data_IF_947237372881
#
_entry.id   IF_947237372881
#
_cell.length_a   1.000
_cell.length_b   1.000
_cell.length_c   1.000
_cell.angle_alpha   90.00
_cell.angle_beta   90.00
_cell.angle_gamma   90.00
#
_symmetry.space_group_name_H-M   'P 1'
#
loop_
_entity.id
_entity.type
_entity.pdbx_description
1 polymer ?
#
# COMPACT_ATOMS: atom_id res chain seq x y z
N UNK A 1 49.24 -13.91 -3.44
CA UNK A 1 47.74 -14.85 -2.78
C UNK A 1 47.16 -14.27 -1.69
N UNK A 2 45.84 -13.78 -1.20
CA UNK A 2 44.88 -14.25 0.00
C UNK A 2 43.95 -13.13 -0.87
N UNK A 3 42.58 -13.75 -0.85
CA UNK A 3 41.50 -13.20 -1.33
C UNK A 3 40.80 -12.03 -0.64
N UNK A 4 40.44 -10.80 -1.19
CA UNK A 4 39.13 -10.03 -0.92
C UNK A 4 37.90 -10.44 -0.37
N UNK A 5 37.64 -10.59 1.13
CA UNK A 5 36.37 -11.00 1.37
C UNK A 5 35.42 -9.61 0.80
N UNK A 6 34.59 -9.88 -0.27
CA UNK A 6 33.27 -9.38 -0.37
C UNK A 6 32.20 -9.19 0.32
N UNK A 7 31.84 -8.50 1.59
CA UNK A 7 30.49 -8.27 2.17
C UNK A 7 29.47 -7.63 1.53
N UNK A 8 28.88 -8.45 1.17
CA UNK A 8 27.77 -7.83 0.51
C UNK A 8 26.45 -7.86 1.50
N UNK A 9 27.05 -6.29 1.70
CA UNK A 9 25.56 -5.94 2.59
C UNK A 9 24.52 -5.73 1.58
N UNK A 10 23.59 -6.30 1.54
CA UNK A 10 22.26 -6.43 1.43
C UNK A 10 21.66 -5.25 1.74
N UNK A 11 21.55 -4.39 1.42
CA UNK A 11 20.87 -3.22 1.57
C UNK A 11 19.35 -3.41 1.35
N UNK A 12 18.65 -3.71 2.15
CA UNK A 12 16.93 -4.60 2.52
C UNK A 12 16.31 -2.96 3.72
N UNK A 13 15.82 -2.34 2.78
CA UNK A 13 15.47 -1.19 3.77
C UNK A 13 14.17 -1.51 4.70
N UNK A 14 15.06 -2.45 5.47
CA UNK A 14 14.13 -2.97 6.71
C UNK A 14 14.24 -1.40 7.83
N UNK A 15 13.16 -0.57 7.42
CA UNK A 15 12.04 0.05 8.51
C UNK A 15 11.86 1.07 7.94
N UNK A 16 10.78 1.21 7.53
CA UNK A 16 9.60 2.00 7.08
C UNK A 16 9.33 3.18 8.51
N UNK A 17 9.76 4.11 8.54
CA UNK A 17 9.90 4.59 9.63
C UNK A 17 8.44 5.22 10.20
N UNK A 18 7.39 4.34 11.20
CA UNK A 18 6.13 4.96 10.85
C UNK A 18 5.75 5.80 12.57
N UNK A 19 6.86 6.60 12.06
CA UNK A 19 6.49 8.22 13.56
C UNK A 19 5.49 8.93 12.94
N UNK A 20 4.76 8.78 14.16
CA UNK A 20 2.64 9.66 13.68
C UNK A 20 2.93 10.92 12.67
N UNK A 21 3.17 10.26 11.50
CA UNK A 21 2.58 11.16 10.55
C UNK A 21 1.08 11.38 10.26
N UNK A 22 0.44 12.43 10.58
CA UNK A 22 -0.90 12.92 10.55
C UNK A 22 -1.63 12.32 8.95
N UNK A 23 -2.22 11.33 9.03
CA UNK A 23 -2.70 10.60 7.78
C UNK A 23 -3.49 11.79 7.14
N UNK A 24 -2.47 12.12 5.80
CA UNK A 24 -2.99 12.93 5.03
C UNK A 24 -4.36 12.89 4.39
N UNK A 25 -5.52 13.69 4.52
CA UNK A 25 -6.55 12.89 3.71
C UNK A 25 -7.14 12.35 2.45
N UNK A 26 -7.21 11.70 1.92
CA UNK A 26 -7.39 11.25 0.48
C UNK A 26 -8.26 11.80 -0.37
N UNK A 27 -7.59 12.68 -1.06
CA UNK A 27 -8.15 13.40 -2.03
C UNK A 27 -8.77 12.88 -2.98
N UNK A 28 -9.66 13.96 -3.44
CA UNK A 28 -9.89 13.52 -5.32
C UNK A 28 -8.80 13.43 -5.85
N UNK A 29 -7.84 14.21 -6.31
CA UNK A 29 -6.18 14.10 -6.78
C UNK A 29 -5.87 13.10 -6.77
N UNK A 30 -5.41 12.34 -5.55
CA UNK A 30 -4.98 10.89 -5.38
C UNK A 30 -6.49 9.87 -5.73
N UNK A 31 -8.07 10.36 -5.84
CA UNK A 31 -8.31 9.49 -6.61
C UNK A 31 -7.89 9.20 -8.17
N UNK A 32 -7.83 10.39 -8.76
CA UNK A 32 -7.69 10.60 -10.11
C UNK A 32 -6.27 9.64 -10.53
N UNK A 33 -5.65 10.18 -9.80
CA UNK A 33 -4.08 9.30 -9.92
C UNK A 33 -4.04 7.87 -9.66
N UNK A 34 -4.59 7.43 -9.20
CA UNK A 34 -5.03 6.11 -8.75
C UNK A 34 -5.84 5.47 -9.92
N UNK A 35 -6.59 5.41 -10.43
CA UNK A 35 -7.08 5.78 -11.72
C UNK A 35 -6.34 5.30 -12.85
N UNK A 36 -5.43 6.50 -12.78
CA UNK A 36 -4.84 6.62 -14.17
C UNK A 36 -3.76 5.27 -13.86
N UNK A 37 -2.91 5.34 -12.29
CA UNK A 37 -2.14 3.97 -12.81
C UNK A 37 -2.57 2.81 -12.36
N UNK A 38 -3.99 2.76 -12.33
CA UNK A 38 -4.45 1.24 -12.14
C UNK A 38 -4.77 1.54 -14.17
N UNK A 39 -5.19 2.00 -14.84
CA UNK A 39 -5.12 2.09 -16.31
C UNK A 39 -3.75 1.26 -17.62
N UNK A 40 -2.66 2.24 -16.49
CA UNK A 40 -1.55 1.53 -16.80
C UNK A 40 -1.27 0.54 -16.37
N UNK A 41 -1.17 -0.16 -14.91
CA UNK A 41 -1.48 -1.67 -14.63
C UNK A 41 -2.33 -2.43 -14.91
N UNK A 42 -3.27 -2.09 -16.23
CA UNK A 42 -3.96 -3.31 -16.65
C UNK A 42 -3.12 -3.53 -18.22
N UNK A 43 -2.62 -2.35 -18.35
CA UNK A 43 -1.73 -2.34 -19.93
C UNK A 43 -0.80 -3.38 -19.69
N UNK A 44 0.33 -2.61 -18.89
CA UNK A 44 1.19 -3.71 -18.50
C UNK A 44 1.33 -3.61 -16.66
N UNK A 45 1.16 -4.61 -16.30
CA UNK A 45 1.17 -5.31 -14.60
C UNK A 45 2.78 -4.89 -14.67
N UNK A 46 2.97 -4.31 -13.52
CA UNK A 46 4.57 -4.51 -12.51
C UNK A 46 4.63 -3.74 -11.12
N UNK A 47 5.20 -4.69 -10.60
CA UNK A 47 5.57 -4.57 -9.03
C UNK A 47 5.30 -2.72 -8.73
N UNK A 48 6.42 -2.60 -9.50
CA UNK A 48 6.88 -0.94 -9.30
C UNK A 48 4.64 -0.07 -9.14
N UNK A 49 4.61 -0.44 -10.41
CA UNK A 49 3.10 0.08 -10.61
C UNK A 49 2.51 -0.13 -9.53
N UNK A 50 1.72 -1.35 -9.33
CA UNK A 50 1.01 -2.32 -8.03
C UNK A 50 1.51 -1.39 -6.64
N UNK A 51 3.08 -1.28 -6.36
CA UNK A 51 3.58 -0.60 -4.95
C UNK A 51 3.31 0.88 -4.86
N UNK A 52 3.11 1.52 -6.42
CA UNK A 52 3.26 3.04 -6.80
C UNK A 52 1.44 3.30 -6.10
N UNK A 53 0.24 2.35 -6.47
CA UNK A 53 -0.76 2.68 -6.06
C UNK A 53 -1.12 1.99 -4.57
N UNK A 54 -0.64 0.76 -4.33
CA UNK A 54 -0.66 0.72 -2.87
C UNK A 54 0.19 1.67 -1.74
N UNK A 55 1.20 2.24 -2.14
CA UNK A 55 1.84 3.56 -1.36
C UNK A 55 0.46 4.60 -1.27
N UNK A 56 0.38 4.97 -2.21
CA UNK A 56 -0.73 6.24 -2.69
C UNK A 56 -2.21 5.81 -1.85
N UNK A 57 -2.86 4.67 -1.41
CA UNK A 57 -4.12 4.18 -0.98
C UNK A 57 -3.93 4.02 0.30
N UNK A 58 -2.64 3.83 0.58
CA UNK A 58 -2.38 3.28 2.32
C UNK A 58 -3.08 4.03 3.34
N UNK A 59 -3.46 5.11 3.11
CA UNK A 59 -4.18 5.96 4.04
C UNK A 59 -5.72 5.39 4.25
N UNK A 60 -6.01 4.82 3.18
CA UNK A 60 -7.92 4.03 3.85
C UNK A 60 -7.14 2.76 4.25
N UNK A 61 -6.15 1.54 4.39
CA UNK A 61 -6.10 1.02 5.90
C UNK A 61 -5.96 1.54 7.20
N UNK A 62 -5.41 2.88 6.93
CA UNK A 62 -4.52 3.86 7.89
C UNK A 62 -5.82 3.80 9.13
N UNK A 63 -6.73 4.35 8.37
CA UNK A 63 -8.03 5.05 8.76
C UNK A 63 -8.97 3.42 9.31
N UNK A 64 -8.83 2.61 8.44
CA UNK A 64 -9.67 1.12 9.09
C UNK A 64 -8.97 0.77 10.68
N UNK A 65 -8.06 0.60 10.05
CA UNK A 65 -6.71 0.06 11.07
C UNK A 65 -6.88 0.29 12.76
N UNK A 66 -6.71 1.78 12.92
CA UNK A 66 -7.00 2.80 13.73
C UNK A 66 -8.06 2.72 14.36
N UNK A 67 -9.17 2.85 13.91
CA UNK A 67 -10.83 2.55 14.47
C UNK A 67 -10.65 0.85 15.10
N UNK A 68 -9.83 -0.21 14.23
CA UNK A 68 -10.05 -1.16 15.35
C UNK A 68 -8.87 -1.10 16.28
N UNK A 69 -7.88 -0.81 16.43
CA UNK A 69 -6.78 -0.62 17.36
C UNK A 69 -7.48 0.52 18.38
N UNK A 70 -8.05 1.11 18.29
CA UNK A 70 -8.67 2.00 19.51
C UNK A 70 -8.87 1.24 20.95
N UNK A 71 -8.88 0.41 20.87
CA UNK A 71 -9.13 -1.00 22.04
C UNK A 71 -8.03 -1.83 21.95
N UNK A 72 -7.16 -2.17 21.56
CA UNK A 72 -6.06 -2.82 21.53
C UNK A 72 -4.83 -2.59 20.80
N UNK A 73 -4.26 -1.41 21.51
CA UNK A 73 -2.51 -0.85 20.59
C UNK A 73 -1.50 -2.03 20.06
N UNK A 74 -1.88 -2.97 20.55
CA UNK A 74 -0.57 -3.86 20.22
C UNK A 74 -0.96 -4.75 19.20
N UNK A 75 -1.92 -4.34 18.69
CA UNK A 75 -2.45 -5.64 17.23
C UNK A 75 -2.50 -4.36 16.28
N UNK A 76 -2.14 -2.97 16.14
CA UNK A 76 -2.00 -2.15 15.24
C UNK A 76 -1.46 -2.13 13.89
N UNK A 77 0.30 -2.76 14.18
CA UNK A 77 0.69 -3.57 13.05
C UNK A 77 0.51 -4.65 12.30
N UNK A 78 -0.09 -5.82 13.23
CA UNK A 78 -0.35 -6.74 12.75
C UNK A 78 -1.47 -6.68 11.41
N UNK A 79 -2.62 -5.72 12.18
CA UNK A 79 -3.80 -4.94 11.23
C UNK A 79 -3.36 -4.33 9.76
N UNK A 80 -2.04 -3.58 10.42
CA UNK A 80 -2.02 -2.43 9.41
C UNK A 80 -1.14 -3.77 8.05
N UNK A 81 -0.54 -4.72 8.37
CA UNK A 81 0.24 -6.03 7.50
C UNK A 81 -0.70 -6.59 6.99
N UNK A 82 -2.12 -6.75 7.72
CA UNK A 82 -3.18 -7.65 6.77
C UNK A 82 -4.02 -6.84 5.95
N UNK A 83 -4.27 -5.58 5.89
CA UNK A 83 -4.96 -4.54 5.36
C UNK A 83 -3.94 -4.52 4.27
N UNK A 84 -2.55 -4.24 4.55
CA UNK A 84 -1.61 -4.08 3.33
C UNK A 84 -2.57 -5.20 1.77
N UNK A 85 -1.89 -6.35 2.43
CA UNK A 85 -1.88 -7.78 1.94
C UNK A 85 -3.43 -7.18 1.44
N UNK A 86 -4.12 -6.96 1.82
CA UNK A 86 -5.71 -7.02 0.94
C UNK A 86 -5.95 -5.52 0.03
N UNK A 87 -5.26 -4.82 0.20
CA UNK A 87 -4.95 -3.89 -0.86
C UNK A 87 -4.28 -3.93 -2.34
N UNK A 88 -3.08 -4.96 -1.39
CA UNK A 88 -2.51 -5.69 -3.00
C UNK A 88 -3.41 -6.45 -3.43
N UNK A 89 -3.90 -7.47 -3.45
CA UNK A 89 -4.96 -8.19 -3.85
C UNK A 89 -6.57 -7.02 -4.84
N UNK A 90 -6.74 -6.33 -3.81
CA UNK A 90 -7.57 -5.36 -4.46
C UNK A 90 -7.15 -4.55 -5.54
N UNK A 91 -6.05 -4.35 -5.77
CA UNK A 91 -5.09 -3.53 -6.72
C UNK A 91 -5.33 -4.66 -7.92
N UNK A 92 -4.93 -6.00 -7.45
CA UNK A 92 -4.56 -6.80 -8.38
C UNK A 92 -6.00 -7.28 -9.42
N UNK A 93 -7.49 -7.28 -8.52
CA UNK A 93 -8.26 -8.11 -8.46
C UNK A 93 -9.46 -7.24 -9.52
N UNK A 94 -8.80 -5.35 -9.15
CA UNK A 94 -9.94 -4.40 -9.20
C UNK A 94 -10.00 -4.34 -10.84
N UNK A 95 -11.26 -4.44 -11.27
CA UNK A 95 -11.97 -3.89 -13.06
C UNK A 95 -12.22 -2.74 -12.89
N UNK A 96 -12.01 -2.19 -14.01
CA UNK A 96 -12.12 -0.29 -14.20
C UNK A 96 -13.66 -0.08 -14.80
N UNK A 97 -14.17 -1.53 -15.36
CA UNK A 97 -15.61 -1.15 -15.59
C UNK A 97 -16.90 -1.30 -15.23
N UNK A 98 -16.71 -1.92 -13.75
CA UNK A 98 -17.84 -1.88 -12.34
C UNK A 98 -18.47 -0.72 -12.23
N UNK A 99 -17.83 0.71 -12.54
CA UNK A 99 -18.82 1.76 -12.13
C UNK A 99 -18.42 2.15 -10.39
N UNK A 100 -17.69 1.12 -9.71
CA UNK A 100 -17.36 2.01 -8.30
C UNK A 100 -15.96 2.28 -8.48
N UNK A 101 -15.37 3.56 -7.53
CA UNK A 101 -14.58 4.12 -7.53
C UNK A 101 -13.69 2.73 -6.61
N UNK A 102 -12.30 2.85 -6.91
CA UNK A 102 -11.20 1.79 -6.57
C UNK A 102 -11.17 2.05 -4.75
N UNK A 103 -11.38 3.31 -4.43
CA UNK A 103 -10.96 3.27 -2.84
C UNK A 103 -12.29 2.65 -1.99
N UNK A 104 -13.66 2.64 -2.57
CA UNK A 104 -15.04 1.62 -2.15
C UNK A 104 -15.07 0.05 -2.46
N UNK A 105 -14.07 -0.28 -3.41
CA UNK A 105 -13.63 -1.73 -3.42
C UNK A 105 -12.93 -1.99 -2.48
N UNK A 106 -11.53 -1.24 -2.10
CA UNK A 106 -10.75 -1.91 -1.40
C UNK A 106 -11.05 -1.67 0.41
N UNK A 107 -12.28 -0.94 0.65
CA UNK A 107 -12.71 -1.45 1.97
C UNK A 107 -13.66 -2.18 2.23
N UNK A 108 -13.90 -2.98 0.99
CA UNK A 108 -15.09 -4.08 1.42
C UNK A 108 -14.23 -5.42 1.36
#
# INVERSE_FOLDING_TARGET
>A
MTTAALTIESDIPTQLSITTHRVREFSAADKNTTLELLKQYRKAPSAYLRDRIVRLNIGLIKKEVHFWAERHSEIYDDLLQVGALGLIGAVDRFELNRGYAFSSFAVR
#
